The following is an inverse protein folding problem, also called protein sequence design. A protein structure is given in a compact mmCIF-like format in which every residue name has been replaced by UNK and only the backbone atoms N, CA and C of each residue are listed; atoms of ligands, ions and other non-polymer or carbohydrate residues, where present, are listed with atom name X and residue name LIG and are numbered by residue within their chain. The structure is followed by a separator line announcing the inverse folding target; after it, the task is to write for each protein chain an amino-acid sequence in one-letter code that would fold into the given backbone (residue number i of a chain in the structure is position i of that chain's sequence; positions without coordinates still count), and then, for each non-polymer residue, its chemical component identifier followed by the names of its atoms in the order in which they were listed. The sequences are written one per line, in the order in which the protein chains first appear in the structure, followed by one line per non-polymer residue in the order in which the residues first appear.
data_IF_163244203716
#
_entry.id   IF_163244203716
#
_cell.length_a   1.000
_cell.length_b   1.000
_cell.length_c   1.000
_cell.angle_alpha   90.00
_cell.angle_beta   90.00
_cell.angle_gamma   90.00
#
_symmetry.space_group_name_H-M   'P 1'
#
loop_
_entity.id
_entity.type
_entity.pdbx_description
1 polymer ?
#
# COMPACT_ATOMS: atom_id res chain seq x y z
N UNK A 1 11.48 22.59 -57.63
CA UNK A 1 12.05 22.82 -56.11
C UNK A 1 10.35 21.94 -55.53
N UNK A 2 10.69 20.92 -54.99
CA UNK A 2 9.85 19.93 -54.10
C UNK A 2 10.37 20.24 -52.57
N UNK A 3 9.31 20.56 -51.70
CA UNK A 3 9.41 20.99 -50.82
C UNK A 3 9.05 19.58 -49.50
N UNK A 4 10.22 19.33 -49.03
CA UNK A 4 9.69 18.12 -48.39
C UNK A 4 9.07 18.50 -46.95
N UNK A 5 7.85 18.27 -46.34
CA UNK A 5 7.04 18.65 -44.60
C UNK A 5 7.60 17.63 -44.41
N UNK A 6 8.53 17.77 -43.43
CA UNK A 6 9.18 16.40 -42.42
C UNK A 6 7.46 17.08 -41.24
N UNK A 7 7.54 15.75 -40.77
CA UNK A 7 6.26 15.43 -39.65
C UNK A 7 7.80 14.97 -38.31
N UNK A 8 7.35 15.85 -37.84
CA UNK A 8 8.39 15.69 -36.36
C UNK A 8 6.85 15.10 -35.36
N UNK A 9 7.23 13.92 -34.99
CA UNK A 9 5.97 12.81 -34.00
C UNK A 9 7.00 12.98 -33.00
N UNK A 10 5.86 13.97 -31.91
CA UNK A 10 6.59 14.66 -30.82
C UNK A 10 5.41 12.95 -30.19
N UNK A 11 6.86 11.97 -29.69
CA UNK A 11 6.91 11.05 -28.53
C UNK A 11 6.58 11.67 -27.20
N UNK A 12 4.88 11.74 -27.16
CA UNK A 12 4.41 12.01 -25.25
C UNK A 12 4.75 10.37 -24.91
N UNK A 13 5.92 11.01 -23.95
CA UNK A 13 6.51 9.96 -22.65
C UNK A 13 5.78 10.12 -21.80
N UNK A 14 4.45 9.68 -21.28
CA UNK A 14 3.55 9.52 -20.15
C UNK A 14 4.64 9.11 -19.25
N UNK A 15 5.41 10.12 -18.37
CA UNK A 15 5.86 9.39 -16.83
C UNK A 15 4.70 8.71 -16.48
N UNK A 16 4.09 7.57 -16.52
CA UNK A 16 3.16 7.07 -15.36
C UNK A 16 4.24 7.61 -13.91
N UNK A 17 3.73 8.22 -13.13
CA UNK A 17 3.87 8.60 -11.80
C UNK A 17 4.00 7.14 -11.16
N UNK A 18 5.05 6.69 -10.59
CA UNK A 18 5.18 5.40 -10.27
C UNK A 18 4.44 5.21 -8.12
N UNK A 19 2.93 4.69 -8.30
CA UNK A 19 2.40 4.94 -7.20
C UNK A 19 3.11 4.18 -6.38
N UNK A 20 3.53 4.73 -5.41
CA UNK A 20 4.75 4.61 -4.05
C UNK A 20 4.15 3.11 -3.05
N UNK A 21 4.28 1.92 -3.81
CA UNK A 21 3.80 0.38 -3.09
C UNK A 21 4.21 0.45 -1.50
N UNK A 22 4.58 -0.15 -0.91
CA UNK A 22 5.07 -0.72 0.21
C UNK A 22 6.61 -1.41 0.24
N UNK A 23 7.26 -1.52 0.55
CA UNK A 23 8.35 -2.08 0.22
C UNK A 23 8.81 -3.91 1.17
N UNK A 24 7.22 -3.45 2.00
CA UNK A 24 7.36 -4.62 2.73
C UNK A 24 5.92 -5.61 2.35
N UNK A 25 5.60 -5.39 1.08
CA UNK A 25 4.39 -5.73 0.36
C UNK A 25 5.11 -6.68 -0.43
N UNK A 26 4.61 -8.16 -0.90
CA UNK A 26 4.63 -8.91 -2.01
C UNK A 26 3.29 -9.09 -2.78
N UNK A 27 2.72 -8.17 -4.00
CA UNK A 27 1.14 -8.77 -4.11
C UNK A 27 0.97 -10.18 -4.66
N UNK A 28 0.43 -10.78 -4.18
CA UNK A 28 0.03 -12.93 -4.88
C UNK A 28 -0.84 -12.60 -5.65
N UNK A 29 -2.01 -11.84 -5.99
CA UNK A 29 -3.12 -11.87 -6.47
C UNK A 29 -3.90 -10.39 -6.54
N UNK A 30 -4.11 -10.37 -8.07
CA UNK A 30 -5.45 -8.63 -9.02
C UNK A 30 -6.45 -9.22 -9.40
N UNK A 31 -7.26 -8.74 -9.12
CA UNK A 31 -8.61 -9.32 -9.91
C UNK A 31 -9.56 -7.63 -10.09
N UNK A 32 -10.53 -6.90 -11.03
CA UNK A 32 -11.56 -6.61 -11.17
C UNK A 32 -12.48 -7.16 -10.26
N UNK A 33 -12.84 -6.38 -9.59
CA UNK A 33 -14.17 -6.37 -8.89
C UNK A 33 -15.21 -6.01 -9.79
N UNK A 34 -15.92 -6.77 -10.02
CA UNK A 34 -17.09 -7.15 -10.98
C UNK A 34 -18.18 -6.42 -10.96
N UNK A 35 -18.30 -5.42 -12.17
CA UNK A 35 -19.42 -4.37 -11.69
C UNK A 35 -19.22 -3.24 -11.10
N UNK A 36 -17.86 -3.14 -11.30
CA UNK A 36 -17.60 -1.78 -10.04
C UNK A 36 -16.17 -1.01 -11.27
N UNK A 37 -15.47 -0.03 -11.29
CA UNK A 37 -14.59 0.63 -11.14
C UNK A 37 -13.43 0.41 -9.95
N UNK A 38 -13.15 -1.01 -9.43
CA UNK A 38 -12.72 -1.13 -8.35
C UNK A 38 -11.78 -2.68 -8.28
N UNK A 39 -10.87 -2.77 -7.81
CA UNK A 39 -9.81 -3.85 -7.82
C UNK A 39 -9.70 -4.87 -6.58
N UNK A 40 -9.68 -6.17 -6.63
CA UNK A 40 -9.46 -6.38 -4.99
C UNK A 40 -7.44 -7.44 -5.86
N UNK A 41 -6.96 -6.78 -4.33
CA UNK A 41 -5.70 -7.34 -4.38
C UNK A 41 -5.47 -7.85 -2.99
N UNK A 42 -4.99 -9.15 -3.08
CA UNK A 42 -4.11 -9.86 -1.96
C UNK A 42 -2.42 -10.18 -2.05
N UNK A 43 -2.09 -9.68 -0.84
CA UNK A 43 -0.84 -9.26 -0.76
C UNK A 43 -0.30 -10.08 0.97
N UNK A 44 1.15 -10.35 0.73
CA UNK A 44 1.27 -10.88 2.53
C UNK A 44 2.73 -9.12 2.04
N UNK A 45 2.54 -8.96 3.13
CA UNK A 45 3.50 -7.65 4.27
C UNK A 45 4.32 -8.52 5.48
N UNK A 46 6.01 -8.42 5.17
CA UNK A 46 6.19 -8.68 5.95
C UNK A 46 7.73 -7.76 6.19
N UNK A 47 7.30 -6.74 7.67
CA UNK A 47 8.00 -6.12 8.15
C UNK A 47 8.90 -6.35 8.95
N UNK A 48 10.21 -6.10 9.48
CA UNK A 48 11.16 -6.67 10.34
C UNK A 48 11.75 -6.11 11.37
N UNK A 49 12.06 -6.36 12.32
CA UNK A 49 12.57 -5.79 13.37
C UNK A 49 13.62 -4.30 12.68
N UNK A 50 13.24 -3.12 13.38
CA UNK A 50 14.18 -1.78 12.72
C UNK A 50 13.08 -1.55 11.94
N UNK A 51 12.10 -1.82 11.12
CA UNK A 51 11.43 -1.44 9.69
C UNK A 51 10.28 -0.96 10.04
N UNK A 52 9.97 0.65 9.64
CA UNK A 52 8.54 1.21 9.67
C UNK A 52 7.72 1.29 8.69
N UNK A 53 6.23 0.93 9.11
CA UNK A 53 5.15 1.43 8.42
C UNK A 53 5.02 2.78 8.06
N UNK A 54 5.11 3.64 7.43
CA UNK A 54 4.78 4.62 7.42
C UNK A 54 3.48 5.11 7.09
N UNK A 55 2.97 6.15 7.54
CA UNK A 55 1.46 6.72 7.86
C UNK A 55 1.20 7.19 5.86
N UNK A 56 0.24 6.26 5.92
CA UNK A 56 -0.81 6.31 4.45
C UNK A 56 -1.85 6.01 4.70
N UNK A 57 -2.57 6.44 3.50
CA UNK A 57 -4.01 6.08 3.08
C UNK A 57 -4.12 4.89 1.82
N UNK A 58 -5.07 4.50 1.80
CA UNK A 58 -5.99 3.83 0.64
C UNK A 58 -7.28 4.46 0.48
N UNK A 59 -7.09 4.18 -1.55
CA UNK A 59 -8.32 4.82 -1.98
C UNK A 59 -9.19 3.40 -1.97
N UNK A 60 -10.25 2.81 -0.53
CA UNK A 60 -10.74 1.74 -0.88
C UNK A 60 -10.24 1.38 0.95
N UNK A 61 -10.92 -0.04 1.01
CA UNK A 61 -10.76 -0.49 1.93
C UNK A 61 -9.85 -1.36 2.27
N UNK A 62 -8.51 -1.60 3.25
CA UNK A 62 -7.61 -2.86 3.79
C UNK A 62 -8.03 -3.72 4.68
N UNK A 63 -8.49 -5.21 4.41
CA UNK A 63 -8.66 -5.77 5.53
C UNK A 63 -7.47 -6.80 5.77
N UNK A 64 -7.22 -7.29 6.87
CA UNK A 64 -6.08 -7.63 7.21
C UNK A 64 -5.86 -8.88 8.44
N UNK A 65 -4.80 -9.66 8.46
CA UNK A 65 -4.64 -10.64 9.22
C UNK A 65 -3.55 -10.64 9.63
N UNK A 66 -3.10 -10.68 11.15
CA UNK A 66 -1.90 -11.22 11.17
C UNK A 66 -1.17 -12.37 11.63
N UNK A 67 -0.63 -12.81 10.72
CA UNK A 67 -0.19 -14.51 10.36
C UNK A 67 0.92 -14.41 11.46
N UNK A 68 2.09 -13.86 11.59
CA UNK A 68 3.12 -14.16 12.39
C UNK A 68 2.96 -12.72 13.13
N UNK A 69 2.57 -12.18 13.87
CA UNK A 69 2.63 -11.17 15.02
C UNK A 69 3.92 -10.53 15.78
N UNK A 70 4.36 -9.75 16.43
CA UNK A 70 5.21 -9.13 17.09
C UNK A 70 5.01 -7.82 18.19
N UNK A 71 5.83 -7.11 18.35
CA UNK A 71 6.02 -5.81 18.66
C UNK A 71 6.09 -4.99 18.29
N UNK A 72 4.86 -3.28 18.39
CA UNK A 72 5.44 -2.41 17.37
C UNK A 72 5.19 -1.17 18.51
N UNK A 73 6.33 -0.20 17.90
CA UNK A 73 6.29 1.19 18.92
C UNK A 73 5.27 2.06 18.05
N UNK A 74 4.78 3.07 18.58
CA UNK A 74 4.06 3.91 18.10
C UNK A 74 4.72 5.15 18.28
N UNK A 75 4.39 6.13 17.35
CA UNK A 75 4.96 7.41 17.35
C UNK A 75 5.36 8.01 18.63
N UNK A 76 4.28 7.91 19.16
CA UNK A 76 4.61 8.39 20.93
C UNK A 76 5.53 7.60 21.56
N UNK A 77 6.23 6.70 21.32
CA UNK A 77 7.32 5.63 21.67
C UNK A 77 6.58 4.50 22.32
N UNK A 78 5.39 4.31 22.69
CA UNK A 78 4.74 3.33 23.39
C UNK A 78 4.84 2.29 22.51
N UNK A 79 5.36 1.13 22.97
CA UNK A 79 5.72 -0.12 22.74
C UNK A 79 4.09 -0.94 22.76
N UNK A 80 3.51 -1.83 22.10
CA UNK A 80 2.34 -2.43 22.45
C UNK A 80 2.41 -4.31 21.68
N UNK A 81 1.55 -4.83 21.77
CA UNK A 81 1.39 -5.96 21.32
C UNK A 81 0.77 -6.17 20.15
N UNK A 82 1.64 -6.51 19.04
CA UNK A 82 0.29 -6.84 17.59
C UNK A 82 0.57 -8.47 17.44
N UNK A 83 -0.63 -9.23 18.08
CA UNK A 83 -0.38 -10.31 18.31
C UNK A 83 -0.99 -10.63 17.09
N UNK A 84 -0.41 -12.35 16.95
CA UNK A 84 -1.05 -13.25 15.96
C UNK A 84 -2.58 -13.75 15.81
N UNK A 85 -3.14 -13.61 14.72
CA UNK A 85 -4.85 -14.23 14.44
C UNK A 85 -5.83 -12.89 14.59
N UNK A 86 -5.22 -11.73 15.07
CA UNK A 86 -5.96 -10.18 14.93
C UNK A 86 -6.03 -9.81 13.83
N UNK A 87 -7.73 -9.84 13.55
CA UNK A 87 -7.71 -9.34 11.95
C UNK A 87 -8.61 -7.64 12.32
N UNK A 88 -8.54 -6.69 11.49
CA UNK A 88 -9.19 -5.71 11.48
C UNK A 88 -9.27 -5.22 9.68
N UNK A 89 -10.03 -3.78 9.62
CA UNK A 89 -9.99 -3.06 8.71
C UNK A 89 -9.88 -1.66 8.51
N UNK A 90 -9.11 -1.45 8.14
CA UNK A 90 -8.58 0.23 7.69
C UNK A 90 -9.89 0.49 6.26
N UNK A 91 -9.98 1.51 6.96
CA UNK A 91 -11.33 2.50 6.36
C UNK A 91 -10.91 3.28 5.27
N UNK A 92 -11.46 3.20 3.80
CA UNK A 92 -11.26 4.07 2.80
C UNK A 92 -10.48 5.68 3.55
N UNK A 93 -9.60 6.01 2.66
CA UNK A 93 -8.89 7.32 2.76
C UNK A 93 -8.71 7.79 4.32
N UNK A 94 -8.75 6.39 5.62
CA UNK A 94 -8.50 7.08 6.59
C UNK A 94 -6.50 6.63 6.85
N UNK A 95 -5.87 7.66 7.45
CA UNK A 95 -4.50 7.96 8.08
C UNK A 95 -4.39 6.51 8.99
N UNK A 96 -3.70 5.30 8.40
CA UNK A 96 -3.17 4.62 9.10
C UNK A 96 -1.64 4.02 8.81
N UNK A 97 -1.11 3.09 9.79
CA UNK A 97 0.15 2.85 9.91
C UNK A 97 1.09 3.51 10.72
N UNK A 98 2.00 4.36 10.44
CA UNK A 98 2.78 5.02 11.29
C UNK A 98 3.10 4.56 12.49
N UNK A 99 4.09 3.21 12.59
CA UNK A 99 4.73 2.28 13.44
C UNK A 99 5.94 1.47 13.62
N UNK A 100 7.02 1.29 14.16
CA UNK A 100 8.06 0.35 13.86
C UNK A 100 7.70 -0.86 14.34
N UNK A 101 8.22 -1.89 14.10
CA UNK A 101 8.53 -3.29 14.62
C UNK A 101 9.77 -3.32 15.53
N UNK A 102 9.42 -3.69 16.70
CA UNK A 102 10.73 -3.55 17.34
C UNK A 102 10.73 -5.74 17.97
N UNK A 103 11.67 -5.10 18.80
CA UNK A 103 12.09 -6.54 19.39
C UNK A 103 12.47 -7.77 18.31
N UNK A 104 12.76 -8.74 18.20
CA UNK A 104 13.03 -9.86 17.39
C UNK A 104 12.29 -10.61 16.39
N UNK A 105 11.12 -9.96 16.51
CA UNK A 105 9.86 -11.16 15.35
C UNK A 105 9.45 -10.16 14.53
N UNK A 106 9.69 -10.47 13.13
CA UNK A 106 8.85 -10.37 11.81
C UNK A 106 7.84 -10.25 11.73
N UNK A 107 6.86 -9.28 11.95
CA UNK A 107 5.77 -9.01 11.51
C UNK A 107 5.06 -9.66 9.94
N UNK A 108 3.88 -10.56 9.99
CA UNK A 108 3.42 -10.46 9.09
C UNK A 108 2.02 -10.67 8.67
N UNK A 109 1.54 -10.11 7.72
CA UNK A 109 0.55 -10.23 7.45
C UNK A 109 -0.14 -10.26 6.11
N UNK A 110 -1.34 -11.17 6.13
CA UNK A 110 -2.15 -11.19 4.91
C UNK A 110 -3.17 -10.09 4.63
N UNK A 111 -3.26 -9.17 3.85
CA UNK A 111 -3.48 -8.09 3.05
C UNK A 111 -4.40 -8.28 2.24
N UNK A 112 -5.76 -7.57 2.21
CA UNK A 112 -6.77 -7.38 1.11
C UNK A 112 -6.80 -6.15 0.99
N UNK A 113 -6.83 -5.54 -0.06
CA UNK A 113 -7.60 -4.15 -0.28
C UNK A 113 -8.64 -4.59 -1.55
N UNK A 114 -9.76 -3.79 -1.34
CA UNK A 114 -10.98 -3.76 -2.39
C UNK A 114 -10.47 -1.84 -2.40
N UNK A 115 -9.74 -1.51 -3.29
CA UNK A 115 -9.59 -0.49 -3.79
C UNK A 115 -9.95 0.14 -5.12
N UNK A 116 -9.60 1.38 -5.68
CA UNK A 116 -9.96 2.46 -6.67
C UNK A 116 -8.64 1.67 -7.80
N UNK A 117 -9.24 1.17 -9.21
CA UNK A 117 -8.41 1.12 -10.36
C UNK A 117 -7.71 2.27 -10.61
N UNK A 118 -6.65 2.80 -10.96
CA UNK A 118 -5.50 3.66 -11.23
C UNK A 118 -5.49 4.90 -10.49
N UNK A 119 -6.13 4.37 -8.90
CA UNK A 119 -5.30 5.34 -7.45
C UNK A 119 -4.00 4.71 -7.32
N UNK A 120 -2.96 5.28 -6.48
CA UNK A 120 -1.29 4.39 -5.52
C UNK A 120 -2.48 3.83 -5.07
N UNK A 121 -1.86 2.66 -4.78
CA UNK A 121 -2.34 2.06 -3.63
C UNK A 121 -1.95 2.13 -2.28
N UNK A 122 -0.63 2.87 -2.08
CA UNK A 122 -0.50 3.85 -1.06
C UNK A 122 -0.25 4.85 -1.04
N UNK A 123 -0.97 6.15 -0.76
CA UNK A 123 -0.56 7.18 -0.79
C UNK A 123 -0.68 8.63 0.40
N UNK A 124 -0.50 9.57 0.37
CA UNK A 124 0.04 10.40 1.12
C UNK A 124 -1.45 10.48 2.07
N UNK A 125 -1.82 11.02 3.49
CA UNK A 125 -2.75 11.79 4.08
C UNK A 125 -2.72 13.20 3.15
N UNK A 126 -4.56 13.63 2.86
CA UNK A 126 -4.11 14.99 2.86
C UNK A 126 -3.77 15.85 4.46
N UNK A 127 -3.06 16.65 3.74
CA UNK A 127 -2.46 17.87 4.79
C UNK A 127 -3.57 18.38 5.95
N UNK A 128 -3.24 18.50 7.21
CA UNK A 128 -4.31 18.88 8.28
C UNK A 128 -4.71 20.67 7.84
#
# INVERSE_FOLDING_TARGET
MKLALGILVASLFTFAANAQDSPFRKELKRADLTGTNMEVITSIAEIKPGDTSTLHIHHGEESFYILEGGTIELPDGKQVPFPTGVAAVNIRDTPHGAFKVVGDKTVKLLTVHVVDKGKPLYDKPPPK
#
